data_IF_684941273731
#
_entry.id   IF_684941273731
#
_cell.length_a   1.000
_cell.length_b   1.000
_cell.length_c   1.000
_cell.angle_alpha   90.00
_cell.angle_beta   90.00
_cell.angle_gamma   90.00
#
_symmetry.space_group_name_H-M   'P 1'
#
loop_
_entity.id
_entity.type
_entity.pdbx_description
1 polymer ?
#
# COMPACT_ATOMS: atom_id res chain seq x y z
N UNK A 1 15.29 -4.97 -16.09
CA UNK A 1 13.72 -4.86 -16.23
C UNK A 1 13.52 -3.26 -15.60
N UNK A 2 12.20 -3.07 -15.78
CA UNK A 2 12.28 -1.56 -15.18
C UNK A 2 11.59 -1.76 -13.91
N UNK A 3 10.92 -2.73 -13.41
CA UNK A 3 10.25 -3.49 -12.40
C UNK A 3 11.20 -4.26 -10.98
N UNK A 4 10.93 -4.32 -10.12
CA UNK A 4 10.75 -4.50 -9.05
C UNK A 4 10.31 -6.16 -8.50
N UNK A 5 10.40 -7.24 -7.87
CA UNK A 5 8.95 -8.20 -7.26
C UNK A 5 8.39 -7.34 -6.36
N UNK A 6 9.43 -6.86 -5.48
CA UNK A 6 8.35 -5.87 -4.43
C UNK A 6 9.14 -4.36 -4.35
N UNK A 7 8.37 -3.54 -3.75
CA UNK A 7 8.52 -1.96 -4.12
C UNK A 7 6.80 -1.23 -4.41
N UNK A 8 7.43 0.00 -4.34
CA UNK A 8 5.29 0.50 -4.72
C UNK A 8 5.39 0.22 -6.13
N UNK A 9 3.82 0.24 -5.82
CA UNK A 9 2.81 0.21 -7.00
C UNK A 9 2.94 2.16 -7.37
N UNK A 10 3.04 2.00 -8.75
CA UNK A 10 3.05 3.03 -9.50
C UNK A 10 1.37 3.76 -10.05
N UNK A 11 1.47 5.07 -8.94
CA UNK A 11 0.08 5.60 -8.76
C UNK A 11 -0.30 6.42 -10.28
N UNK A 12 -1.46 7.18 -10.14
CA UNK A 12 -1.78 7.47 -11.63
C UNK A 12 -1.17 8.92 -11.12
N UNK A 13 -0.90 9.53 -12.50
CA UNK A 13 0.25 10.81 -12.32
C UNK A 13 -0.91 12.07 -12.21
N UNK A 14 -2.35 11.75 -12.04
CA UNK A 14 -3.14 12.75 -11.58
C UNK A 14 -2.92 12.71 -9.93
N UNK A 15 -2.66 11.69 -8.99
CA UNK A 15 -2.60 11.87 -8.13
C UNK A 15 -1.16 11.80 -7.33
N UNK A 16 -0.43 12.16 -7.73
CA UNK A 16 1.66 12.18 -7.87
C UNK A 16 1.75 13.83 -7.46
N UNK A 17 1.88 14.10 -6.44
CA UNK A 17 2.60 15.43 -5.80
C UNK A 17 4.05 15.11 -5.26
N UNK A 18 5.04 15.60 -6.12
CA UNK A 18 6.13 16.26 -5.79
C UNK A 18 6.32 16.44 -4.68
N UNK A 19 5.77 17.51 -3.93
CA UNK A 19 6.10 18.35 -3.14
C UNK A 19 5.97 17.58 -1.40
N UNK A 20 5.29 16.82 -1.50
CA UNK A 20 4.61 15.61 -0.40
C UNK A 20 5.96 14.78 -0.64
N UNK A 21 6.93 14.68 0.31
CA UNK A 21 8.36 13.93 0.46
C UNK A 21 8.21 12.64 0.21
N UNK A 22 7.04 12.08 1.11
CA UNK A 22 6.92 10.57 0.97
C UNK A 22 6.79 9.95 -0.64
N UNK A 23 5.81 10.81 -0.99
CA UNK A 23 5.59 10.56 -2.53
C UNK A 23 6.93 10.50 -3.11
N UNK A 24 7.66 11.23 -3.17
CA UNK A 24 9.09 11.77 -3.92
C UNK A 24 9.78 10.30 -3.37
N UNK A 25 10.01 10.22 -2.27
CA UNK A 25 11.00 8.67 -1.94
C UNK A 25 10.76 7.56 -2.60
N UNK A 26 8.82 6.88 -2.62
CA UNK A 26 7.97 5.98 -3.66
C UNK A 26 8.19 5.94 -4.88
N UNK A 27 8.53 7.32 -5.48
CA UNK A 27 8.58 7.44 -6.81
C UNK A 27 10.34 7.51 -7.51
N UNK A 28 10.99 7.42 -6.10
CA UNK A 28 12.58 7.45 -6.28
C UNK A 28 13.18 5.73 -6.77
N UNK A 29 12.24 4.98 -6.15
CA UNK A 29 12.58 3.78 -6.54
C UNK A 29 12.10 2.69 -7.53
N UNK A 30 12.71 1.58 -7.74
CA UNK A 30 12.20 0.93 -8.59
C UNK A 30 10.53 0.35 -8.41
N UNK A 31 9.48 0.62 -9.06
CA UNK A 31 8.38 -0.17 -8.81
C UNK A 31 8.02 -1.72 -8.73
N UNK A 32 7.47 -1.71 -7.72
CA UNK A 32 7.42 -3.22 -7.52
C UNK A 32 6.08 -3.73 -8.27
N UNK A 33 5.80 -5.40 -8.34
CA UNK A 33 5.13 -6.17 -8.53
C UNK A 33 3.86 -6.28 -7.17
N UNK A 34 4.21 -6.27 -6.38
CA UNK A 34 3.71 -6.30 -4.69
C UNK A 34 4.26 -5.52 -4.02
N UNK A 35 3.79 -5.34 -2.74
CA UNK A 35 3.97 -4.24 -2.17
C UNK A 35 3.56 -4.34 -0.78
N UNK A 36 4.02 -4.29 0.74
CA UNK A 36 3.17 -3.86 2.02
C UNK A 36 1.93 -2.79 1.53
N UNK A 37 1.90 -1.97 1.03
CA UNK A 37 0.76 -1.21 0.80
C UNK A 37 -0.12 -1.99 -0.32
N UNK A 38 0.12 -2.98 -1.25
CA UNK A 38 -0.60 -3.61 -1.81
C UNK A 38 -1.08 -4.85 -1.74
N UNK A 39 -0.85 -5.03 -0.65
CA UNK A 39 -1.36 -6.25 0.56
C UNK A 39 -2.51 -6.14 1.49
N UNK A 40 -2.21 -4.67 1.79
CA UNK A 40 -3.12 -3.88 3.07
C UNK A 40 -4.44 -3.63 2.23
N UNK A 41 -4.08 -2.83 0.79
CA UNK A 41 -5.39 -2.13 0.14
C UNK A 41 -5.59 -3.37 -1.47
N UNK A 42 -5.32 -4.72 -0.72
CA UNK A 42 -6.07 -5.19 -1.93
C UNK A 42 -7.28 -5.52 -2.23
N UNK A 43 -7.94 -5.18 -1.38
CA UNK A 43 -9.61 -5.13 -1.77
C UNK A 43 -10.34 -3.40 -1.62
N UNK A 44 -9.20 -2.68 -1.66
CA UNK A 44 -9.26 -1.11 -2.29
C UNK A 44 -10.64 -0.76 -3.06
N UNK A 45 -10.94 -1.56 -4.36
CA UNK A 45 -12.09 -1.32 -4.42
C UNK A 45 -13.58 -1.17 -3.90
N UNK A 46 -13.28 -2.20 -2.75
CA UNK A 46 -14.61 -2.17 -1.82
C UNK A 46 -14.76 -1.16 -1.45
N UNK A 47 -13.24 -0.09 -1.07
CA UNK A 47 -13.32 1.12 0.14
C UNK A 47 -14.04 2.41 -1.19
N UNK A 48 -13.54 1.88 -1.95
CA UNK A 48 -13.73 3.39 -3.03
C UNK A 48 -14.95 3.26 -3.92
N UNK A 49 -16.40 3.02 -3.34
CA UNK A 49 -17.46 2.85 -3.70
C UNK A 49 -18.09 4.56 -3.47
N UNK A 50 -19.36 4.94 -4.32
CA UNK A 50 -20.17 5.85 -4.05
C UNK A 50 -19.68 7.29 -5.34
N UNK A 51 -20.41 8.15 -4.56
CA UNK A 51 -19.86 9.85 -5.09
C UNK A 51 -18.36 10.55 -4.80
N UNK A 52 -18.38 10.07 -3.28
CA UNK A 52 -17.13 10.50 -2.68
C UNK A 52 -15.51 9.94 -2.91
N UNK A 53 -15.79 8.85 -3.60
CA UNK A 53 -15.06 7.78 -3.56
C UNK A 53 -13.29 8.09 -3.84
N UNK A 54 -13.60 9.44 -5.19
CA UNK A 54 -12.03 10.00 -5.29
C UNK A 54 -11.34 10.43 -4.44
N UNK A 55 -12.43 11.60 -3.24
CA UNK A 55 -11.87 12.01 -1.91
C UNK A 55 -11.39 11.54 -1.19
N UNK A 56 -12.20 10.35 -0.68
CA UNK A 56 -11.55 8.94 -0.05
C UNK A 56 -9.89 8.41 0.03
N UNK A 57 -10.09 8.38 -1.81
CA UNK A 57 -8.69 8.07 -1.87
C UNK A 57 -7.57 9.07 -1.81
N UNK A 58 -7.80 10.68 -2.15
CA UNK A 58 -6.75 11.32 -2.00
C UNK A 58 -6.75 11.77 -0.85
N UNK A 59 -7.62 11.78 0.08
CA UNK A 59 -7.32 12.08 1.73
C UNK A 59 -6.90 11.48 2.88
N UNK A 60 -7.13 10.08 1.80
CA UNK A 60 -7.19 8.84 3.13
C UNK A 60 -6.32 7.79 2.47
N UNK A 61 -6.66 6.92 1.32
CA UNK A 61 -6.05 5.46 0.88
C UNK A 61 -4.39 6.18 0.24
N UNK A 62 -4.53 7.25 -0.42
CA UNK A 62 -3.48 7.47 -1.19
C UNK A 62 -2.36 7.70 -0.16
N UNK A 63 -2.17 8.66 0.75
CA UNK A 63 -1.70 9.19 1.84
C UNK A 63 -0.98 7.69 2.74
N UNK A 64 -2.01 7.12 2.97
CA UNK A 64 -1.61 5.64 4.12
C UNK A 64 -0.62 4.53 2.84
N UNK A 65 -1.45 4.66 1.88
CA UNK A 65 -0.12 3.76 0.98
C UNK A 65 0.72 4.11 0.80
N UNK A 66 0.98 5.21 0.71
CA UNK A 66 2.13 5.75 0.47
C UNK A 66 3.38 5.60 1.74
N UNK A 67 3.05 6.56 2.87
CA UNK A 67 2.99 5.90 4.19
C UNK A 67 3.90 4.73 4.58
N UNK A 68 3.23 4.03 4.45
CA UNK A 68 3.51 2.34 4.47
C UNK A 68 4.25 1.77 3.78
N UNK A 69 4.19 1.97 2.25
CA UNK A 69 5.65 1.61 1.50
C UNK A 69 6.61 2.04 1.78
N UNK A 70 6.48 3.63 2.03
CA UNK A 70 7.88 4.39 2.82
C UNK A 70 8.41 3.80 3.66
N UNK A 71 7.69 3.12 5.03
CA UNK A 71 7.93 2.87 6.13
C UNK A 71 8.78 1.51 6.17
N UNK A 72 8.36 0.60 4.92
CA UNK A 72 9.00 -0.58 4.43
C UNK A 72 10.54 -0.52 3.75
N UNK A 73 10.75 0.61 2.77
CA UNK A 73 11.50 1.21 2.41
C UNK A 73 12.65 1.51 3.59
N UNK A 74 12.37 2.44 4.47
CA UNK A 74 13.23 2.54 5.57
C UNK A 74 13.83 1.08 6.33
N UNK A 75 13.06 0.56 6.37
CA UNK A 75 13.51 -0.80 7.08
C UNK A 75 14.15 -1.83 6.36
N UNK A 76 13.70 -2.13 5.05
CA UNK A 76 13.70 -2.97 3.86
C UNK A 76 15.07 -3.69 4.51
N UNK A 77 15.11 -5.32 4.50
CA UNK A 77 16.05 -6.41 4.31
C UNK A 77 15.61 -7.34 3.11
N UNK A 78 16.52 -8.10 3.23
CA UNK A 78 16.25 -9.37 2.40
C UNK A 78 15.47 -10.24 3.07
N UNK A 79 14.65 -10.39 4.79
CA UNK A 79 14.44 -10.81 5.25
C UNK A 79 12.75 -10.60 4.83
N UNK A 80 12.38 -9.03 5.02
CA UNK A 80 11.43 -8.32 4.93
C UNK A 80 11.28 -8.31 3.60
N UNK A 81 11.86 -8.63 2.22
CA UNK A 81 11.47 -8.91 1.64
C UNK A 81 11.10 -10.26 0.88
N UNK A 82 11.41 -10.91 1.50
CA UNK A 82 10.59 -12.26 1.13
C UNK A 82 9.44 -12.77 1.93
N UNK A 83 9.65 -12.34 3.20
CA UNK A 83 7.87 -12.09 3.51
C UNK A 83 6.93 -11.40 3.00
N UNK A 84 7.07 -10.26 1.99
CA UNK A 84 6.10 -9.95 0.92
C UNK A 84 5.51 -10.60 0.02
N UNK A 85 6.77 -11.28 -0.45
CA UNK A 85 6.69 -12.25 -1.71
C UNK A 85 5.64 -13.54 -0.87
N UNK A 86 5.89 -14.01 0.59
CA UNK A 86 5.58 -15.18 1.37
C UNK A 86 3.99 -14.40 1.87
N UNK A 87 3.66 -13.35 2.00
CA UNK A 87 2.05 -13.39 2.37
C UNK A 87 1.78 -12.72 0.98
N UNK A 88 1.84 -12.65 -0.18
CA UNK A 88 1.50 -12.06 -1.53
C UNK A 88 1.01 -13.52 -1.80
N UNK A 89 2.16 -14.52 -1.76
CA UNK A 89 1.68 -15.86 -2.23
C UNK A 89 0.79 -16.75 -1.58
N UNK A 90 0.40 -16.28 -0.15
CA UNK A 90 -0.39 -16.74 0.90
C UNK A 90 -1.95 -15.89 0.44
N UNK A 91 -1.36 -14.46 0.31
CA UNK A 91 -3.07 -13.79 -0.32
C UNK A 91 -3.41 -14.53 -1.83
N UNK A 92 -2.84 -14.79 -2.35
CA UNK A 92 -3.28 -14.72 -4.11
C UNK A 92 -3.72 -16.69 -3.98
N UNK A 93 -2.42 -17.47 -3.26
CA UNK A 93 -2.96 -19.05 -3.72
C UNK A 93 -4.36 -19.35 -2.93
N UNK A 94 -5.15 -20.55 -3.11
CA UNK A 94 -5.88 -20.68 -2.01
C UNK A 94 -5.76 -21.84 -1.10
N UNK A 95 -4.57 -21.03 -0.24
CA UNK A 95 -4.34 -21.96 1.26
C UNK A 95 -5.66 -22.03 2.03
N UNK A 96 -5.55 -23.36 2.69
CA UNK A 96 -6.55 -23.67 3.63
C UNK A 96 -6.84 -22.74 4.85
N UNK A 97 -8.29 -21.86 4.75
CA UNK A 97 -8.68 -20.68 5.49
C UNK A 97 -7.58 -20.70 7.15
N UNK A 98 -6.89 -19.71 7.13
CA UNK A 98 -6.75 -18.82 8.49
C UNK A 98 -7.48 -17.89 8.64
N UNK A 99 -8.61 -18.35 9.46
CA UNK A 99 -9.55 -16.81 9.82
C UNK A 99 -8.75 -15.26 9.78
N UNK A 100 -9.09 -14.70 8.50
CA UNK A 100 -9.08 -13.16 8.64
C UNK A 100 -9.27 -12.14 9.78
N UNK A 101 -8.50 -11.85 10.29
CA UNK A 101 -8.64 -10.77 11.65
C UNK A 101 -8.56 -9.40 11.01
N UNK A 102 -9.54 -9.12 10.81
CA UNK A 102 -9.56 -7.37 10.80
C UNK A 102 -9.19 -6.64 11.42
N UNK A 103 -8.21 -5.90 11.36
CA UNK A 103 -8.24 -5.24 12.10
C UNK A 103 -8.39 -3.62 12.04
N UNK A 104 -9.09 -3.35 12.86
CA UNK A 104 -9.58 -1.92 13.12
C UNK A 104 -8.90 -0.91 12.49
N UNK A 105 -9.60 0.14 11.17
CA UNK A 105 -8.68 1.34 11.00
C UNK A 105 -8.70 1.94 11.90
N UNK A 106 -7.70 2.65 12.45
CA UNK A 106 -7.84 3.46 14.19
C UNK A 106 -8.48 4.97 13.38
N UNK A 107 -9.73 4.94 13.36
CA UNK A 107 -9.87 6.22 13.23
C UNK A 107 -9.02 7.42 14.06
N UNK A 108 -9.03 8.46 12.83
CA UNK A 108 -7.96 9.91 13.71
C UNK A 108 -9.19 10.26 14.75
N UNK A 109 -8.13 10.87 15.82
CA UNK A 109 -8.91 11.43 17.03
C UNK A 109 -9.29 13.03 16.73
N UNK A 110 -10.56 12.85 16.97
CA UNK A 110 -11.33 14.13 16.80
C UNK A 110 -11.06 14.63 18.16
N UNK A 111 -10.38 15.95 18.08
CA UNK A 111 -9.56 17.08 19.20
C UNK A 111 -11.38 17.78 18.72
N UNK A 112 -11.06 18.29 20.34
CA UNK A 112 -12.31 19.01 20.71
C UNK A 112 -12.33 20.26 20.60
#
# INVERSE_FOLDING_TARGET
GQMSLVGPRPEDPVYVDLDVAAQRIALGVRPGVTSPASLRYRDEEELLVGADWERTYREQVLPDKVAVDVAYLSTATLGSYVSVLAQTACAVLPLPHLPHRTRPVRQPLESP
#
